data_IF_052600627426
#
_entry.id   IF_052600627426
#
_cell.length_a   1.000
_cell.length_b   1.000
_cell.length_c   1.000
_cell.angle_alpha   90.00
_cell.angle_beta   90.00
_cell.angle_gamma   90.00
#
_symmetry.space_group_name_H-M   'P 1'
#
loop_
_entity.id
_entity.type
_entity.pdbx_description
1 polymer ?
#
# COMPACT_ATOMS: atom_id res chain seq x y z
N UNK A 1 -13.18 -0.91 -16.47
CA UNK A 1 -13.27 -0.30 -17.92
C UNK A 1 -12.02 -0.72 -19.01
N UNK A 2 -12.21 -0.47 -19.99
CA UNK A 2 -11.20 -1.68 -21.29
C UNK A 2 -9.81 -0.75 -21.09
N UNK A 3 -8.67 -0.97 -21.64
CA UNK A 3 -7.21 -0.59 -21.92
C UNK A 3 -7.32 0.04 -22.99
N UNK A 4 -8.28 0.43 -23.76
CA UNK A 4 -8.18 1.31 -24.41
C UNK A 4 -8.79 2.74 -23.85
N UNK A 5 -9.77 2.70 -23.60
CA UNK A 5 -10.34 3.86 -22.43
C UNK A 5 -9.17 4.33 -21.79
N UNK A 6 -8.57 3.41 -21.12
CA UNK A 6 -7.93 4.22 -19.53
C UNK A 6 -6.29 4.88 -20.40
N UNK A 7 -5.74 4.21 -21.77
CA UNK A 7 -5.13 5.16 -22.40
C UNK A 7 -5.47 6.37 -22.89
N UNK A 8 -6.79 6.46 -23.34
CA UNK A 8 -7.55 7.58 -23.45
C UNK A 8 -7.57 8.35 -22.16
N UNK A 9 -8.38 8.06 -21.26
CA UNK A 9 -7.81 8.64 -19.97
C UNK A 9 -6.71 9.77 -19.81
N UNK A 10 -5.66 8.74 -19.66
CA UNK A 10 -4.61 9.41 -19.48
C UNK A 10 -4.26 10.74 -20.41
N UNK A 11 -4.68 10.81 -21.80
CA UNK A 11 -4.37 11.65 -22.22
C UNK A 11 -5.46 13.22 -21.54
N UNK A 12 -6.41 13.07 -20.69
CA UNK A 12 -7.19 14.41 -20.17
C UNK A 12 -6.97 14.66 -19.06
N UNK A 13 -7.46 16.20 -18.42
CA UNK A 13 -7.40 16.72 -17.93
C UNK A 13 -7.01 16.37 -16.09
N UNK A 14 -7.32 15.14 -15.83
CA UNK A 14 -7.02 14.37 -14.43
C UNK A 14 -5.57 14.19 -14.41
N UNK A 15 -5.16 13.84 -15.92
CA UNK A 15 -3.50 13.51 -15.71
C UNK A 15 -2.43 14.10 -16.48
N UNK A 16 -3.03 15.83 -16.49
CA UNK A 16 -2.08 16.66 -16.61
C UNK A 16 -1.12 16.75 -16.11
N UNK A 17 -0.62 16.43 -15.08
CA UNK A 17 0.39 16.52 -13.63
C UNK A 17 1.36 15.85 -14.29
N UNK A 18 1.01 14.63 -15.45
CA UNK A 18 1.92 13.70 -15.91
C UNK A 18 2.77 14.01 -16.82
N UNK A 19 2.15 15.53 -17.42
CA UNK A 19 3.34 16.44 -18.63
C UNK A 19 3.57 17.75 -18.24
N UNK A 20 3.15 18.25 -17.03
CA UNK A 20 3.31 19.52 -16.11
C UNK A 20 4.38 19.35 -14.94
N UNK A 21 4.41 18.45 -14.21
CA UNK A 21 4.97 18.33 -13.61
C UNK A 21 6.50 18.22 -13.63
N UNK A 22 6.93 19.33 -12.69
CA UNK A 22 8.53 19.07 -13.13
C UNK A 22 9.58 18.52 -13.47
N UNK A 23 9.27 17.15 -12.22
CA UNK A 23 9.86 15.95 -12.05
C UNK A 23 9.31 15.08 -13.84
N UNK A 24 8.43 14.92 -13.93
CA UNK A 24 8.01 13.98 -14.89
C UNK A 24 7.83 14.69 -16.70
N UNK A 25 6.71 14.51 -17.37
CA UNK A 25 6.65 14.52 -18.89
C UNK A 25 7.83 14.21 -19.46
N UNK A 26 8.80 14.53 -20.38
CA UNK A 26 9.39 13.43 -21.50
C UNK A 26 10.69 12.22 -20.56
N UNK A 27 10.56 12.54 -19.20
CA UNK A 27 11.36 12.21 -17.78
C UNK A 27 10.72 10.47 -17.46
N UNK A 28 9.05 11.02 -17.84
CA UNK A 28 8.80 8.98 -17.74
C UNK A 28 9.62 7.94 -18.20
N UNK A 29 9.71 6.57 -17.49
CA UNK A 29 10.53 5.82 -18.43
C UNK A 29 9.60 4.84 -18.68
N UNK A 30 8.22 4.29 -17.49
CA UNK A 30 7.36 3.29 -17.91
C UNK A 30 5.95 4.39 -17.28
N UNK A 31 4.68 3.83 -17.45
CA UNK A 31 3.40 3.59 -16.76
C UNK A 31 2.51 2.18 -16.78
N UNK A 32 2.48 1.78 -15.45
CA UNK A 32 1.94 0.39 -15.62
C UNK A 32 1.10 0.47 -14.91
N UNK A 33 -0.45 -0.28 -15.42
CA UNK A 33 -1.56 -0.60 -14.53
C UNK A 33 -1.85 -1.52 -13.49
N UNK A 34 -1.82 -0.52 -12.16
CA UNK A 34 -2.35 -1.72 -11.15
C UNK A 34 -2.90 -1.97 -10.59
N UNK A 35 -3.25 -2.80 -9.45
CA UNK A 35 -4.23 -2.71 -8.75
C UNK A 35 -5.27 -3.86 -9.59
N UNK A 36 -6.49 -3.77 -9.04
CA UNK A 36 -7.64 -4.75 -9.29
C UNK A 36 -7.69 -4.89 -11.08
N UNK A 37 -7.66 -3.96 -11.87
CA UNK A 37 -7.36 -3.85 -13.28
C UNK A 37 -6.51 -4.85 -13.66
N UNK A 38 -5.00 -4.75 -12.83
CA UNK A 38 -3.84 -5.26 -13.83
C UNK A 38 -4.43 -6.91 -13.37
N UNK A 39 -5.05 -7.45 -12.75
CA UNK A 39 -5.14 -8.85 -11.85
C UNK A 39 -6.85 -9.45 -12.86
N UNK A 40 -7.22 -8.33 -13.37
CA UNK A 40 -8.68 -8.94 -13.58
C UNK A 40 -9.75 -9.02 -13.02
N UNK A 41 -9.73 -8.83 -11.89
CA UNK A 41 -10.49 -8.51 -10.79
C UNK A 41 -11.54 -7.16 -10.48
N UNK A 42 -10.99 -5.98 -11.09
CA UNK A 42 -11.90 -5.08 -10.87
C UNK A 42 -13.43 -5.53 -11.57
N UNK A 43 -13.67 -4.45 -10.71
CA UNK A 43 -15.76 -3.86 -10.56
C UNK A 43 -15.87 -2.78 -11.13
N UNK A 44 -16.94 -2.61 -11.79
CA UNK A 44 -17.52 -1.29 -12.31
C UNK A 44 -16.91 0.11 -11.16
N UNK A 45 -16.87 -0.27 -9.88
CA UNK A 45 -16.47 0.99 -9.21
C UNK A 45 -15.09 0.36 -8.58
N UNK A 46 -14.16 -0.11 -9.06
CA UNK A 46 -12.78 -0.16 -9.07
C UNK A 46 -12.23 1.15 -9.87
N UNK A 47 -11.24 1.74 -8.89
CA UNK A 47 -10.05 2.94 -8.63
C UNK A 47 -9.48 2.29 -9.80
N UNK A 48 -9.22 3.41 -10.64
CA UNK A 48 -7.57 3.05 -11.03
C UNK A 48 -6.23 3.40 -10.83
N UNK A 49 -5.44 2.23 -10.95
CA UNK A 49 -4.58 2.33 -9.71
C UNK A 49 -3.33 2.83 -10.85
N UNK A 50 -2.46 3.81 -11.21
CA UNK A 50 -1.12 3.46 -11.86
C UNK A 50 -0.09 4.20 -11.12
N UNK A 51 0.85 3.16 -11.58
CA UNK A 51 2.28 3.25 -10.74
C UNK A 51 3.74 3.50 -11.67
N UNK A 52 4.21 3.87 -11.78
CA UNK A 52 5.16 4.33 -12.99
C UNK A 52 6.79 4.86 -12.23
N UNK A 53 7.69 5.42 -13.43
CA UNK A 53 8.93 5.89 -12.71
C UNK A 53 9.52 6.73 -13.90
N UNK A 54 9.89 7.74 -13.43
CA UNK A 54 10.92 8.74 -13.68
C UNK A 54 12.19 8.63 -13.87
N UNK A 55 13.22 9.31 -14.81
CA UNK A 55 14.34 9.72 -14.48
C UNK A 55 14.63 10.56 -14.22
N UNK A 56 15.54 10.96 -13.14
CA UNK A 56 16.57 12.53 -12.84
C UNK A 56 16.75 13.34 -14.27
N UNK A 57 16.28 14.95 -14.33
CA UNK A 57 16.99 15.45 -15.12
C UNK A 57 18.75 15.66 -14.41
N UNK A 58 19.49 16.11 -15.87
CA UNK A 58 20.56 16.49 -15.43
C UNK A 58 21.10 17.56 -14.72
N UNK A 59 20.40 18.27 -14.25
CA UNK A 59 20.74 19.16 -13.19
C UNK A 59 20.40 18.72 -11.50
N UNK A 60 19.59 17.70 -11.55
CA UNK A 60 18.92 17.21 -10.36
C UNK A 60 20.25 16.19 -10.35
N UNK A 61 20.94 15.35 -11.09
CA UNK A 61 21.94 14.74 -10.98
C UNK A 61 23.43 15.40 -10.81
N UNK A 62 23.63 16.01 -11.26
CA UNK A 62 24.79 17.42 -11.17
C UNK A 62 24.57 18.16 -9.88
N UNK A 63 23.61 18.28 -9.28
CA UNK A 63 23.35 18.98 -8.26
C UNK A 63 23.10 18.11 -6.77
N UNK A 64 23.15 16.46 -6.91
CA UNK A 64 23.02 16.06 -6.30
C UNK A 64 21.77 15.77 -5.10
N UNK A 65 20.60 16.61 -6.24
CA UNK A 65 19.45 16.69 -5.59
C UNK A 65 18.35 15.47 -6.85
N UNK A 66 17.52 15.09 -5.53
CA UNK A 66 16.38 13.77 -6.32
C UNK A 66 14.69 14.44 -5.83
N UNK A 67 13.81 14.00 -6.69
CA UNK A 67 12.49 13.65 -5.84
C UNK A 67 12.66 12.23 -5.59
N UNK A 68 11.70 11.99 -4.34
CA UNK A 68 11.20 10.18 -3.92
C UNK A 68 10.40 9.95 -5.08
N UNK A 69 9.44 10.38 -5.07
CA UNK A 69 8.37 9.76 -5.85
C UNK A 69 7.18 11.71 -6.30
N UNK A 70 6.18 11.15 -7.38
CA UNK A 70 5.09 12.18 -7.18
C UNK A 70 4.13 11.22 -7.21
N UNK A 71 3.05 11.50 -7.06
CA UNK A 71 1.80 10.79 -5.80
C UNK A 71 0.80 11.66 -6.19
N UNK A 72 -0.10 11.62 -6.98
CA UNK A 72 -1.30 12.22 -6.61
C UNK A 72 -2.78 11.46 -6.54
N UNK A 73 -3.63 12.08 -5.42
CA UNK A 73 -4.23 11.11 -5.11
C UNK A 73 -5.60 10.71 -5.37
N UNK A 74 -5.80 11.90 -6.23
CA UNK A 74 -6.99 12.06 -7.06
C UNK A 74 -7.31 10.98 -8.09
N UNK A 75 -6.65 10.63 -8.20
CA UNK A 75 -6.09 9.28 -9.78
C UNK A 75 -5.37 7.87 -9.56
N UNK A 76 -5.48 8.26 -8.27
CA UNK A 76 -4.23 6.80 -7.03
C UNK A 76 -2.86 6.38 -8.55
N UNK A 77 -2.28 7.61 -8.49
CA UNK A 77 -1.22 7.51 -9.56
C UNK A 77 -0.15 8.06 -8.48
N UNK A 78 1.48 6.94 -8.64
CA UNK A 78 2.22 6.94 -8.13
C UNK A 78 3.52 6.67 -8.72
N UNK A 79 4.04 7.53 -9.10
CA UNK A 79 5.48 7.87 -9.95
C UNK A 79 6.99 8.00 -9.11
N UNK A 80 7.66 6.86 -9.24
CA UNK A 80 8.70 7.38 -8.31
C UNK A 80 9.79 7.47 -9.49
N UNK A 81 11.03 8.13 -8.48
CA UNK A 81 12.34 8.79 -9.08
C UNK A 81 12.94 7.10 -9.41
N UNK A 82 13.41 7.39 -10.55
CA UNK A 82 14.50 5.99 -11.00
C UNK A 82 15.49 5.60 -9.15
N UNK A 83 15.81 6.06 -9.23
CA UNK A 83 17.01 5.49 -7.97
C UNK A 83 15.82 5.18 -6.90
N UNK A 84 14.87 5.74 -6.62
CA UNK A 84 13.86 5.27 -5.47
C UNK A 84 13.66 4.12 -6.11
N UNK A 85 12.96 3.94 -7.13
CA UNK A 85 12.47 2.60 -7.87
C UNK A 85 13.58 1.88 -7.86
N UNK A 86 14.81 1.84 -7.95
CA UNK A 86 15.69 0.86 -8.25
C UNK A 86 15.83 0.71 -6.36
N UNK A 87 16.08 1.14 -5.36
CA UNK A 87 16.46 1.21 -3.76
C UNK A 87 14.93 0.12 -3.53
N UNK A 88 13.86 0.05 -3.78
CA UNK A 88 12.55 -0.64 -3.83
C UNK A 88 12.68 -2.17 -3.92
N UNK A 89 13.11 -2.11 -5.26
CA UNK A 89 13.43 -3.54 -5.91
C UNK A 89 14.49 -4.14 -5.73
N UNK A 90 15.36 -3.65 -5.33
CA UNK A 90 16.42 -4.03 -4.46
C UNK A 90 16.27 -4.78 -3.14
N UNK A 91 14.93 -4.19 -2.31
CA UNK A 91 14.75 -4.53 -1.20
C UNK A 91 13.40 -5.59 -1.54
N UNK A 92 13.06 -6.19 -2.66
CA UNK A 92 11.62 -6.78 -3.03
C UNK A 92 10.61 -5.99 -2.97
N UNK A 93 10.35 -4.72 -3.02
CA UNK A 93 9.29 -4.35 -2.14
C UNK A 93 8.10 -4.46 -3.33
N UNK A 94 6.77 -5.18 -3.10
CA UNK A 94 5.87 -5.91 -3.38
C UNK A 94 5.51 -5.09 -4.66
N UNK A 95 5.08 -3.93 -4.30
CA UNK A 95 4.34 -3.00 -5.15
C UNK A 95 5.37 -2.85 -6.52
N UNK A 96 6.57 -3.09 -6.07
CA UNK A 96 7.63 -2.42 -7.69
C UNK A 96 7.81 -3.55 -8.21
N UNK A 97 8.04 -4.72 -7.59
CA UNK A 97 8.10 -5.91 -8.44
C UNK A 97 6.89 -6.27 -8.98
N UNK A 98 6.01 -6.35 -8.82
CA UNK A 98 5.02 -6.18 -9.70
C UNK A 98 4.45 -5.42 -10.66
N UNK A 99 5.14 -3.74 -10.40
CA UNK A 99 5.06 -2.75 -11.92
C UNK A 99 6.18 -3.00 -12.60
N UNK A 100 6.87 -4.21 -12.30
CA UNK A 100 8.05 -4.50 -13.59
C UNK A 100 7.53 -6.16 -14.01
N UNK A 101 6.62 -6.89 -13.19
CA UNK A 101 6.21 -8.36 -13.53
C UNK A 101 4.89 -8.05 -14.34
N UNK A 102 4.39 -6.91 -14.61
CA UNK A 102 3.03 -6.61 -15.44
C UNK A 102 3.07 -7.47 -16.88
N UNK A 103 1.91 -7.75 -17.26
CA UNK A 103 1.88 -8.34 -18.59
C UNK A 103 2.44 -6.73 -19.94
N UNK A 104 2.22 -7.84 -20.81
CA UNK A 104 2.79 -6.53 -21.48
C UNK A 104 1.80 -5.55 -22.35
N UNK A 105 0.46 -5.58 -22.30
CA UNK A 105 -0.33 -5.09 -22.84
C UNK A 105 -1.18 -4.03 -21.48
N UNK A 106 -0.30 -4.44 -20.13
CA UNK A 106 -0.61 -3.55 -18.98
C UNK A 106 0.19 -2.11 -18.74
N UNK A 107 1.43 -2.13 -19.76
CA UNK A 107 2.01 -0.97 -19.53
C UNK A 107 1.41 -0.21 -20.72
N UNK A 108 1.24 1.22 -19.63
CA UNK A 108 0.08 2.20 -20.59
C UNK A 108 1.34 3.10 -21.24
N UNK A 109 2.25 2.81 -20.97
CA UNK A 109 3.63 4.06 -21.35
C UNK A 109 4.67 3.32 -21.23
N UNK A 110 5.87 2.96 -21.79
CA UNK A 110 7.11 2.88 -22.07
C UNK A 110 7.99 3.25 -23.22
N UNK A 111 9.35 3.83 -22.38
CA UNK A 111 10.70 4.73 -23.24
C UNK A 111 11.43 3.46 -23.19
N UNK A 112 12.55 3.83 -24.30
CA UNK A 112 13.59 2.63 -24.46
C UNK A 112 14.38 2.13 -22.84
N UNK A 113 14.55 3.28 -22.42
CA UNK A 113 15.12 2.91 -21.16
C UNK A 113 14.26 2.18 -19.85
N UNK A 114 12.97 2.27 -20.17
CA UNK A 114 11.69 1.34 -19.56
C UNK A 114 12.10 0.08 -20.37
N UNK A 115 12.17 0.01 -21.15
CA UNK A 115 12.40 -1.30 -21.67
C UNK A 115 13.58 -1.94 -21.27
N UNK A 116 14.27 -0.92 -21.39
CA UNK A 116 16.20 -1.95 -20.42
C UNK A 116 16.18 -2.16 -19.56
N UNK A 117 15.23 -1.45 -18.74
CA UNK A 117 14.65 -1.61 -16.98
C UNK A 117 14.06 -3.28 -17.32
N UNK A 118 13.20 -3.46 -17.49
CA UNK A 118 12.20 -4.18 -17.95
C UNK A 118 13.05 -6.30 -18.91
N UNK A 119 14.08 -5.78 -19.16
CA UNK A 119 14.87 -6.83 -20.36
C UNK A 119 15.56 -7.36 -18.96
N UNK A 120 15.85 -6.21 -17.88
CA UNK A 120 16.66 -6.89 -16.76
C UNK A 120 16.23 -7.16 -15.82
N UNK A 121 14.65 -7.03 -15.70
CA UNK A 121 13.98 -7.27 -14.64
C UNK A 121 14.30 -8.35 -13.38
N UNK A 122 14.82 -9.15 -14.16
CA UNK A 122 15.12 -10.89 -13.01
C UNK A 122 16.67 -10.64 -12.41
N UNK A 123 16.88 -9.42 -12.63
CA UNK A 123 18.48 -9.09 -11.90
C UNK A 123 17.70 -8.53 -10.13
N UNK A 124 16.15 -8.27 -10.31
CA UNK A 124 15.70 -7.67 -8.91
C UNK A 124 14.95 -9.07 -8.22
N UNK A 125 15.04 -10.31 -8.92
CA UNK A 125 14.48 -11.26 -7.75
C UNK A 125 15.47 -11.81 -7.19
N UNK A 126 15.18 -11.76 -6.02
CA UNK A 126 16.31 -12.48 -4.92
C UNK A 126 15.11 -13.13 -3.87
N UNK A 127 16.34 -14.06 -2.92
CA UNK A 127 14.74 -14.60 -2.38
C UNK A 127 14.52 -14.10 -1.27
N UNK A 128 15.18 -12.51 -0.76
CA UNK A 128 14.08 -11.61 -0.53
C UNK A 128 12.91 -11.46 -0.51
N UNK A 129 12.61 -11.83 -1.68
CA UNK A 129 11.22 -11.95 -2.27
C UNK A 129 10.17 -12.45 -1.89
N UNK A 130 10.46 -13.74 -1.16
CA UNK A 130 9.70 -14.89 0.06
C UNK A 130 9.65 -14.28 1.18
N UNK A 131 10.39 -13.49 1.30
CA UNK A 131 10.16 -12.88 3.43
C UNK A 131 9.10 -11.36 2.76
N UNK A 132 9.68 -10.76 1.77
CA UNK A 132 8.78 -9.41 1.26
C UNK A 132 7.10 -9.44 1.15
N UNK A 133 7.00 -10.73 0.18
CA UNK A 133 5.88 -11.26 -0.11
C UNK A 133 5.11 -12.13 0.50
N UNK A 134 5.36 -12.56 1.70
CA UNK A 134 5.01 -13.28 2.78
C UNK A 134 4.70 -12.68 3.68
N UNK A 135 5.46 -11.62 3.93
CA UNK A 135 5.14 -10.12 4.98
C UNK A 135 3.80 -9.74 4.64
N UNK A 136 3.48 -9.29 3.13
CA UNK A 136 2.65 -8.07 2.30
C UNK A 136 1.68 -9.24 2.51
N UNK A 137 1.34 -10.81 1.90
CA UNK A 137 0.20 -11.48 1.95
C UNK A 137 -0.30 -11.08 3.33
N UNK A 138 0.82 -11.31 4.54
CA UNK A 138 0.49 -11.92 5.76
C UNK A 138 -0.80 -10.65 6.24
N UNK A 139 -0.05 -9.27 5.84
CA UNK A 139 -0.38 -8.40 6.05
C UNK A 139 -1.86 -7.61 5.20
N UNK A 140 -2.15 -8.17 4.07
CA UNK A 140 -3.42 -8.47 3.33
C UNK A 140 -4.33 -9.13 3.78
N UNK A 141 -4.05 -10.30 4.30
CA UNK A 141 -5.18 -11.32 5.07
C UNK A 141 -5.75 -10.51 6.47
N UNK A 142 -4.66 -10.07 7.18
CA UNK A 142 -5.09 -9.54 8.14
C UNK A 142 -5.80 -7.84 8.02
N UNK A 143 -5.99 -7.17 7.02
CA UNK A 143 -6.49 -6.06 6.57
C UNK A 143 -8.32 -6.67 6.43
N UNK A 144 -8.09 -7.61 5.17
CA UNK A 144 -9.12 -8.37 5.10
C UNK A 144 -10.01 -9.22 6.70
N UNK A 145 -9.25 -9.48 7.80
CA UNK A 145 -10.26 -10.11 8.62
C UNK A 145 -10.59 -8.87 9.08
N UNK A 146 -9.96 -8.17 9.60
CA UNK A 146 -10.43 -6.18 9.83
C UNK A 146 -11.13 -5.80 9.76
N UNK A 147 -11.15 -5.91 8.72
CA UNK A 147 -12.83 -5.36 7.85
C UNK A 147 -13.88 -5.86 7.39
N UNK A 148 -13.54 -7.59 7.81
CA UNK A 148 -14.64 -8.43 7.63
C UNK A 148 -15.57 -7.95 9.52
N UNK A 149 -14.51 -7.83 10.41
CA UNK A 149 -15.11 -7.72 11.91
C UNK A 149 -15.28 -6.85 12.14
N UNK A 150 -15.18 -5.51 11.10
CA UNK A 150 -15.66 -4.26 11.44
C UNK A 150 -16.94 -4.41 11.27
N UNK A 151 -17.81 -4.81 10.35
CA UNK A 151 -19.02 -5.35 9.43
C UNK A 151 -19.64 -5.99 10.29
N UNK A 152 -19.12 -6.80 11.11
CA UNK A 152 -19.69 -8.01 12.16
C UNK A 152 -20.65 -7.57 13.38
N UNK A 153 -21.53 -8.03 13.72
CA UNK A 153 -21.82 -8.20 15.54
C UNK A 153 -21.53 -7.75 15.77
N UNK A 154 -21.99 -7.26 17.44
CA UNK A 154 -20.10 -6.74 18.56
C UNK A 154 -19.79 -7.75 19.04
N UNK A 155 -20.51 -8.84 19.10
CA UNK A 155 -19.80 -9.90 19.88
C UNK A 155 -18.99 -10.70 19.19
N UNK A 156 -19.06 -10.28 17.41
CA UNK A 156 -17.78 -11.02 16.68
C UNK A 156 -16.60 -9.95 16.57
N UNK A 157 -16.95 -8.39 16.62
CA UNK A 157 -15.90 -7.36 17.20
C UNK A 157 -14.66 -7.74 18.06
N UNK A 158 -15.74 -7.87 19.25
CA UNK A 158 -15.00 -8.16 20.70
C UNK A 158 -13.97 -9.43 21.04
N UNK A 159 -14.28 -10.35 20.73
CA UNK A 159 -13.70 -11.83 20.17
C UNK A 159 -13.05 -11.73 19.52
N UNK A 160 -12.84 -10.36 17.95
CA UNK A 160 -11.96 -10.39 17.23
C UNK A 160 -10.49 -9.94 17.87
N UNK A 161 -11.30 -8.68 18.61
CA UNK A 161 -10.06 -7.52 19.46
C UNK A 161 -9.24 -8.42 20.48
N UNK A 162 -9.89 -9.25 21.41
CA UNK A 162 -9.67 -10.46 22.30
C UNK A 162 -8.64 -11.02 21.51
N UNK A 163 -8.74 -11.41 20.71
CA UNK A 163 -8.21 -12.83 20.06
C UNK A 163 -6.77 -11.97 19.32
N UNK A 164 -6.98 -10.27 18.94
CA UNK A 164 -6.29 -9.48 18.48
C UNK A 164 -5.15 -9.37 19.63
N UNK A 165 -5.55 -8.71 20.53
CA UNK A 165 -4.66 -8.67 22.11
C UNK A 165 -3.80 -10.06 22.48
N UNK A 166 -4.33 -11.09 22.65
CA UNK A 166 -3.95 -12.38 23.46
C UNK A 166 -2.67 -12.55 22.21
N UNK A 167 -2.92 -12.29 20.91
CA UNK A 167 -1.76 -12.63 19.80
C UNK A 167 -0.42 -11.81 20.28
N UNK A 168 -0.97 -10.73 20.29
CA UNK A 168 -0.29 -9.75 20.98
C UNK A 168 0.84 -9.61 22.35
N UNK A 169 0.13 -10.17 23.31
CA UNK A 169 0.81 -10.69 24.38
C UNK A 169 1.50 -12.42 24.33
N UNK A 170 1.26 -12.72 23.50
CA UNK A 170 2.14 -13.64 23.32
C UNK A 170 3.54 -13.28 22.44
N UNK A 171 3.57 -12.27 21.72
CA UNK A 171 4.38 -11.79 21.06
C UNK A 171 5.28 -10.36 22.03
N UNK A 172 4.92 -9.82 22.91
CA UNK A 172 5.03 -9.15 23.41
C UNK A 172 4.89 -9.07 24.74
N UNK A 173 4.97 -10.23 25.39
CA UNK A 173 4.60 -10.36 27.06
C UNK A 173 5.00 -9.02 28.03
N UNK A 174 6.12 -8.39 28.18
CA UNK A 174 6.18 -7.34 28.63
C UNK A 174 5.54 -6.21 28.49
N UNK A 175 4.65 -6.21 27.28
CA UNK A 175 3.94 -4.84 27.20
C UNK A 175 2.93 -4.96 28.15
N UNK A 176 2.31 -6.52 28.06
CA UNK A 176 1.11 -6.40 28.69
C UNK A 176 0.89 -6.81 30.03
N UNK A 177 1.84 -7.69 30.13
CA UNK A 177 1.05 -7.91 31.64
C UNK A 177 0.62 -7.78 33.05
N UNK A 178 0.40 -6.38 33.05
CA UNK A 178 -0.63 -5.27 33.44
C UNK A 178 -1.73 -5.53 33.66
N UNK A 179 -2.50 -5.65 32.28
CA UNK A 179 -3.24 -5.82 31.81
C UNK A 179 -4.27 -7.06 31.20
N UNK A 180 -5.09 -7.24 32.55
CA UNK A 180 -6.22 -8.41 32.33
C UNK A 180 -7.03 -8.37 30.95
N UNK A 181 -7.45 -9.17 30.25
CA UNK A 181 -8.60 -9.42 29.48
C UNK A 181 -9.61 -8.77 29.45
N UNK A 182 -10.08 -8.96 30.65
CA UNK A 182 -11.33 -8.66 31.49
C UNK A 182 -11.42 -6.88 31.39
N UNK A 183 -10.25 -6.22 31.38
CA UNK A 183 -10.38 -4.72 31.68
C UNK A 183 -11.02 -4.06 30.16
N UNK A 184 -10.25 -4.95 29.05
CA UNK A 184 -10.59 -4.43 28.01
C UNK A 184 -12.23 -4.30 27.29
N UNK A 185 -12.62 -5.84 28.26
CA UNK A 185 -13.98 -6.68 27.68
C UNK A 185 -15.27 -5.56 28.14
N UNK A 186 -15.06 -4.71 29.25
CA UNK A 186 -15.52 -3.98 29.59
C UNK A 186 -15.59 -2.00 29.29
N UNK A 187 -14.08 -1.99 28.85
CA UNK A 187 -14.30 -0.73 28.09
C UNK A 187 -14.83 -0.63 26.59
N UNK A 188 -15.17 -1.82 26.23
CA UNK A 188 -15.86 -1.89 24.69
C UNK A 188 -17.11 -1.53 25.22
N UNK A 189 -17.27 -2.69 26.35
CA UNK A 189 -19.11 -2.92 26.46
C UNK A 189 -19.46 -1.55 27.30
N UNK A 190 -18.80 -1.00 27.54
CA UNK A 190 -19.13 0.03 27.98
C UNK A 190 -18.82 1.84 26.88
N UNK A 191 -18.53 1.79 25.77
CA UNK A 191 -18.58 2.60 24.58
C UNK A 191 -19.77 2.49 24.19
N UNK A 192 -20.59 3.75 24.63
CA UNK A 192 -21.64 4.40 23.94
C UNK A 192 -21.99 4.59 22.45
N UNK A 193 -20.40 5.19 22.03
CA UNK A 193 -20.13 5.57 20.31
C UNK A 193 -19.85 4.88 19.78
N UNK A 194 -20.10 4.42 19.19
CA UNK A 194 -19.97 3.32 18.23
C UNK A 194 -18.98 3.68 17.11
N UNK A 195 -18.36 5.03 16.83
CA UNK A 195 -17.23 5.49 15.84
C UNK A 195 -16.05 5.21 16.92
N UNK A 196 -15.96 5.91 18.15
CA UNK A 196 -15.19 5.06 19.25
C UNK A 196 -14.58 3.75 19.25
N UNK A 197 -16.17 2.59 19.24
CA UNK A 197 -15.70 1.54 19.40
C UNK A 197 -14.81 1.00 17.95
N UNK A 198 -15.11 1.36 17.05
CA UNK A 198 -14.41 1.57 15.43
C UNK A 198 -13.26 1.68 15.60
N UNK A 199 -13.17 2.91 16.19
CA UNK A 199 -11.33 3.78 16.12
C UNK A 199 -10.71 2.59 16.75
N UNK A 200 -11.14 2.39 17.76
CA UNK A 200 -10.51 1.54 18.92
C UNK A 200 -9.88 -0.02 18.19
N UNK A 201 -11.03 -0.46 17.65
CA UNK A 201 -11.05 -2.41 16.72
C UNK A 201 -10.17 -1.73 15.77
N UNK A 202 -9.75 -0.25 15.23
CA UNK A 202 -9.07 -0.73 14.35
C UNK A 202 -7.73 -0.14 14.85
N UNK A 203 -7.22 0.40 15.75
CA UNK A 203 -5.45 0.38 16.16
C UNK A 203 -5.60 -0.87 16.88
N UNK A 204 -6.40 -1.35 17.49
CA UNK A 204 -6.05 -2.58 18.10
C UNK A 204 -5.29 -4.04 16.62
N UNK A 205 -6.25 -3.91 15.75
CA UNK A 205 -6.23 -4.80 14.93
C UNK A 205 -5.05 -4.59 13.53
N UNK A 206 -4.59 -3.61 13.38
CA UNK A 206 -4.36 -2.71 12.51
C UNK A 206 -2.64 -3.04 12.90
N UNK A 207 -1.95 -2.71 14.25
CA UNK A 207 -1.22 -2.13 14.52
C UNK A 207 -0.35 -2.82 15.82
N UNK A 208 -1.15 -3.88 16.26
CA UNK A 208 -1.10 -4.75 17.35
C UNK A 208 -0.39 -3.34 18.50
N UNK A 209 -1.31 -2.61 19.04
CA UNK A 209 -0.95 -1.74 20.02
C UNK A 209 -0.44 -2.46 21.23
N UNK A 210 0.22 -2.30 22.06
CA UNK A 210 -0.07 -2.39 23.40
C UNK A 210 -1.08 -1.45 23.72
N UNK A 211 -1.80 -2.51 25.37
CA UNK A 211 -2.69 -2.49 25.71
C UNK A 211 -2.59 -1.21 26.75
N UNK A 212 -1.41 -0.47 26.87
CA UNK A 212 -1.40 0.98 27.58
C UNK A 212 -1.92 2.08 26.63
N UNK A 213 -1.45 1.66 25.51
CA UNK A 213 -1.73 2.94 24.51
C UNK A 213 -3.31 3.24 24.10
N UNK A 214 -4.21 1.84 24.53
CA UNK A 214 -5.61 2.24 24.83
C UNK A 214 -6.13 2.75 25.99
N UNK A 215 -5.78 2.65 27.22
CA UNK A 215 -5.91 3.53 27.76
C UNK A 215 -5.64 4.31 27.75
N UNK A 216 -4.47 5.37 27.42
CA UNK A 216 -4.64 6.83 26.92
C UNK A 216 -5.30 7.45 25.57
N UNK A 217 -5.74 6.44 24.69
CA UNK A 217 -7.07 7.11 24.33
C UNK A 217 -8.17 7.11 24.99
N UNK A 218 -8.26 6.13 26.08
CA UNK A 218 -9.87 6.33 26.88
C UNK A 218 -9.37 7.25 28.28
N UNK A 219 -8.45 7.72 28.10
CA UNK A 219 -8.62 8.17 29.34
C UNK A 219 -8.68 9.67 29.35
#
# INVERSE_FOLDING_TARGET
MQLHEIRKALHGEAYDFLRTNPHLGSRVMLLGLGGSHAYGTDTETSDLDIRGCAALSKAEILCGESFEQVTDVATDTTIYAFPKLIHLLKDCNPNTIELIGLKPEHYLYLSEAGKLLLDNRKLFLSQRAVNSFSGYATAQFRRMDNKSARIAEQPVQEMHILNSIRNAKRHFPEQFFQYPEDAIRLYIDDAVNPQMQKEIFMDISLKHYPLRDYQEMWG
#
